data_IF_134271996438
#
_entry.id   IF_134271996438
#
_cell.length_a   1.000
_cell.length_b   1.000
_cell.length_c   1.000
_cell.angle_alpha   90.00
_cell.angle_beta   90.00
_cell.angle_gamma   90.00
#
_symmetry.space_group_name_H-M   'P 1'
#
loop_
_entity.id
_entity.type
_entity.pdbx_description
1 polymer ?
#
# COMPACT_ATOMS: atom_id res chain seq x y z
N UNK A 1 49.95 47.23 -0.94
CA UNK A 1 48.93 47.10 -2.37
C UNK A 1 49.60 45.94 -2.04
N UNK A 2 48.34 44.60 -1.55
CA UNK A 2 48.72 42.98 -1.51
C UNK A 2 47.60 42.62 -2.91
N UNK A 3 48.42 41.71 -3.24
CA UNK A 3 47.80 41.04 -4.57
C UNK A 3 46.73 39.91 -4.03
N UNK A 4 45.47 39.48 -4.62
CA UNK A 4 44.57 38.69 -4.29
C UNK A 4 45.47 37.11 -4.92
N UNK A 5 45.34 36.42 -4.00
CA UNK A 5 45.42 35.30 -4.17
C UNK A 5 45.25 34.31 -4.88
N UNK A 6 45.50 33.17 -6.05
CA UNK A 6 44.07 32.83 -7.18
C UNK A 6 43.83 31.67 -6.20
N UNK A 7 42.12 31.27 -6.62
CA UNK A 7 42.04 30.10 -6.18
C UNK A 7 42.55 28.70 -6.50
N UNK A 8 42.53 27.58 -5.74
CA UNK A 8 43.31 26.58 -6.08
C UNK A 8 42.25 25.45 -7.06
N UNK A 9 42.94 24.89 -7.90
CA UNK A 9 41.78 24.03 -8.47
C UNK A 9 41.73 22.51 -8.11
N UNK A 10 40.34 22.35 -7.54
CA UNK A 10 40.14 21.07 -7.03
C UNK A 10 40.34 19.66 -7.53
N UNK A 11 41.13 18.81 -6.05
CA UNK A 11 41.29 17.71 -6.45
C UNK A 11 40.49 16.76 -7.68
N UNK A 12 41.52 16.08 -8.08
CA UNK A 12 40.62 14.84 -8.86
C UNK A 12 39.96 13.54 -7.58
N UNK A 13 39.01 13.28 -7.48
CA UNK A 13 38.45 12.61 -6.76
C UNK A 13 36.83 13.20 -5.84
N UNK A 14 36.83 14.47 -5.98
CA UNK A 14 35.26 14.91 -5.71
C UNK A 14 34.63 15.51 -6.85
N UNK A 15 34.07 14.10 -7.92
CA UNK A 15 32.95 14.00 -8.53
C UNK A 15 31.75 13.36 -7.70
N UNK A 16 30.79 14.24 -7.85
CA UNK A 16 29.01 14.17 -7.12
C UNK A 16 28.75 13.40 -7.97
N UNK A 17 28.92 12.62 -9.24
CA UNK A 17 28.68 11.88 -10.57
C UNK A 17 28.88 10.63 -10.70
N UNK A 18 30.25 10.30 -9.77
CA UNK A 18 30.75 8.78 -10.55
C UNK A 18 30.46 7.73 -8.94
N UNK A 19 29.66 7.17 -9.35
CA UNK A 19 29.69 5.28 -8.78
C UNK A 19 30.34 5.02 -8.07
N UNK A 20 30.14 4.97 -6.36
CA UNK A 20 31.51 4.18 -5.50
C UNK A 20 31.62 2.83 -6.02
N UNK A 21 32.69 2.48 -6.73
CA UNK A 21 32.37 1.28 -6.87
C UNK A 21 33.59 0.38 -5.98
N UNK A 22 32.78 0.30 -4.62
CA UNK A 22 32.90 -0.63 -3.54
C UNK A 22 31.88 -2.30 -3.51
N UNK A 23 32.23 -3.09 -4.00
CA UNK A 23 31.37 -4.19 -3.98
C UNK A 23 31.44 -4.50 -1.84
N UNK A 24 29.93 -3.75 -1.60
CA UNK A 24 29.40 -4.31 -0.46
C UNK A 24 29.02 -5.49 -0.39
N UNK A 25 29.77 -6.58 0.47
CA UNK A 25 29.34 -7.62 0.68
C UNK A 25 27.89 -7.38 1.17
N UNK A 26 27.06 -8.08 0.97
CA UNK A 26 25.69 -8.31 1.64
C UNK A 26 25.50 -8.57 2.83
N UNK A 27 25.32 -7.13 3.96
CA UNK A 27 25.11 -8.15 5.17
C UNK A 27 23.80 -8.22 5.35
N UNK A 28 23.06 -9.33 5.61
CA UNK A 28 21.30 -9.30 5.95
C UNK A 28 21.30 -8.35 6.58
N UNK A 29 20.44 -7.33 6.46
CA UNK A 29 19.60 -6.25 7.40
C UNK A 29 18.54 -7.15 7.75
N UNK A 30 18.80 -7.46 8.99
CA UNK A 30 18.24 -8.24 9.91
C UNK A 30 16.63 -7.05 9.61
N UNK A 31 15.10 -7.13 9.78
CA UNK A 31 14.28 -6.58 9.52
C UNK A 31 14.26 -6.11 10.54
N UNK A 32 13.93 -4.54 11.44
CA UNK A 32 13.41 -4.32 12.76
C UNK A 32 12.29 -5.00 13.18
N UNK A 33 11.64 -5.48 12.60
CA UNK A 33 9.97 -5.52 12.77
C UNK A 33 9.93 -6.88 13.27
N UNK A 34 10.67 -8.24 13.23
CA UNK A 34 10.80 -9.53 14.18
C UNK A 34 10.85 -9.85 15.41
N UNK A 35 11.17 -8.61 15.77
CA UNK A 35 10.51 -8.75 17.76
C UNK A 35 9.11 -8.25 17.72
N UNK A 36 8.30 -7.21 16.73
CA UNK A 36 7.09 -7.70 17.02
C UNK A 36 6.25 -8.58 16.37
N UNK A 37 6.56 -8.82 15.09
CA UNK A 37 6.22 -9.69 14.73
C UNK A 37 5.80 -11.20 15.62
N UNK A 38 6.87 -11.21 16.15
CA UNK A 38 6.88 -12.50 16.96
C UNK A 38 6.54 -13.11 17.96
N UNK A 39 6.15 -11.48 18.40
CA UNK A 39 4.99 -11.11 19.87
C UNK A 39 3.46 -11.36 19.60
N UNK A 40 2.93 -11.02 18.30
CA UNK A 40 1.92 -11.65 17.60
C UNK A 40 1.70 -12.99 17.27
N UNK A 41 2.54 -13.65 16.71
CA UNK A 41 2.43 -15.19 16.56
C UNK A 41 3.05 -15.63 17.91
N UNK A 42 3.69 -15.71 19.07
CA UNK A 42 3.60 -15.88 20.27
C UNK A 42 2.32 -15.63 20.88
N UNK A 43 1.65 -15.20 20.92
CA UNK A 43 0.08 -14.88 21.59
C UNK A 43 -0.55 -15.26 20.44
N UNK A 44 -0.62 -15.86 19.57
CA UNK A 44 -1.59 -16.65 18.74
C UNK A 44 -1.11 -18.22 19.05
N UNK A 45 -0.01 -18.41 18.95
CA UNK A 45 0.08 -19.98 19.60
C UNK A 45 -0.15 -20.45 21.12
N UNK A 46 -0.06 -18.94 21.93
CA UNK A 46 -0.46 -18.92 23.52
C UNK A 46 -2.26 -19.41 22.94
N UNK A 47 -2.89 -18.31 22.82
CA UNK A 47 -4.47 -18.04 22.21
C UNK A 47 -5.07 -20.00 21.57
N UNK A 48 -4.06 -19.99 20.83
CA UNK A 48 -4.23 -21.14 19.91
C UNK A 48 -4.32 -23.11 21.06
N UNK A 49 -2.94 -22.40 21.54
CA UNK A 49 -3.25 -23.88 22.75
C UNK A 49 -3.58 -23.66 24.08
N UNK A 50 -4.33 -22.56 24.44
CA UNK A 50 -5.40 -21.79 25.51
C UNK A 50 -6.84 -22.17 25.04
N UNK A 51 -7.11 -22.45 24.00
CA UNK A 51 -8.28 -22.70 23.42
C UNK A 51 -8.35 -24.42 22.75
N UNK A 52 -6.95 -25.02 22.47
CA UNK A 52 -7.39 -26.53 22.61
C UNK A 52 -7.23 -27.07 23.76
N UNK A 53 -6.54 -26.67 24.86
CA UNK A 53 -6.74 -27.36 26.05
C UNK A 53 -8.33 -27.35 26.70
N UNK A 54 -8.87 -25.74 26.69
CA UNK A 54 -10.24 -25.60 27.19
C UNK A 54 -11.12 -26.73 26.43
N UNK A 55 -10.95 -26.54 25.00
CA UNK A 55 -12.03 -27.95 24.53
C UNK A 55 -11.73 -29.30 24.87
N UNK A 56 -10.35 -29.52 25.07
CA UNK A 56 -10.19 -31.16 25.62
C UNK A 56 -10.36 -31.05 27.06
N UNK A 57 -10.27 -30.05 28.04
CA UNK A 57 -11.08 -30.21 29.21
C UNK A 57 -12.91 -30.68 28.83
N UNK A 58 -13.49 -29.30 27.94
CA UNK A 58 -15.05 -29.64 27.63
C UNK A 58 -15.43 -30.85 27.27
N UNK A 59 -14.67 -31.48 26.15
CA UNK A 59 -14.61 -33.45 25.70
C UNK A 59 -14.33 -34.14 26.64
N UNK A 60 -13.89 -33.81 27.81
CA UNK A 60 -13.32 -34.73 29.09
C UNK A 60 -14.56 -34.74 29.41
N UNK A 61 -15.17 -33.90 30.50
CA UNK A 61 -16.41 -33.48 30.99
C UNK A 61 -17.57 -33.99 30.30
N UNK A 62 -17.97 -33.65 29.01
CA UNK A 62 -19.29 -34.15 28.20
C UNK A 62 -18.89 -34.98 28.03
N UNK A 63 -17.57 -35.81 27.95
CA UNK A 63 -17.55 -37.62 28.09
C UNK A 63 -17.92 -38.05 29.10
N UNK A 64 -17.57 -37.71 30.56
CA UNK A 64 -17.65 -38.12 31.39
C UNK A 64 -19.33 -38.14 31.42
N UNK A 65 -19.76 -36.68 31.24
CA UNK A 65 -21.25 -36.87 31.39
C UNK A 65 -22.79 -37.74 30.88
N UNK A 66 -21.65 -37.94 28.95
CA UNK A 66 -22.39 -38.74 28.15
C UNK A 66 -22.81 -40.24 28.71
N UNK A 67 -21.18 -40.97 29.15
CA UNK A 67 -20.99 -41.96 30.31
C UNK A 67 -21.82 -42.49 31.32
N UNK A 68 -22.43 -41.17 32.14
CA UNK A 68 -23.31 -41.45 33.02
C UNK A 68 -24.63 -41.74 32.35
N UNK A 69 -25.12 -41.31 30.91
CA UNK A 69 -26.19 -41.97 30.55
C UNK A 69 -27.05 -40.31 30.50
N UNK A 70 -26.34 -39.01 30.37
CA UNK A 70 -27.35 -37.95 30.00
C UNK A 70 -27.23 -38.07 28.62
N UNK A 71 -28.17 -37.99 27.94
CA UNK A 71 -28.75 -38.02 26.74
C UNK A 71 -28.63 -36.35 25.91
N UNK A 72 -28.46 -35.60 26.74
CA UNK A 72 -28.04 -34.26 26.28
C UNK A 72 -26.73 -33.62 25.45
N UNK A 73 -26.03 -34.60 26.27
CA UNK A 73 -24.29 -34.36 26.40
C UNK A 73 -23.79 -34.49 25.14
N UNK A 74 -24.62 -35.71 24.05
CA UNK A 74 -24.12 -36.45 22.82
C UNK A 74 -24.14 -35.04 21.49
N UNK A 75 -25.23 -34.23 21.87
CA UNK A 75 -25.89 -32.86 21.40
C UNK A 75 -24.81 -31.75 21.44
N UNK A 76 -24.10 -31.80 23.23
CA UNK A 76 -22.96 -30.58 23.52
C UNK A 76 -21.45 -31.10 22.74
N UNK A 77 -21.79 -32.82 23.00
CA UNK A 77 -20.44 -32.84 22.35
C UNK A 77 -19.99 -32.09 20.87
N UNK A 78 -21.15 -32.54 19.93
CA UNK A 78 -21.57 -32.22 18.74
C UNK A 78 -21.06 -30.54 18.59
N UNK A 79 -21.81 -29.41 19.46
CA UNK A 79 -21.47 -28.58 19.15
C UNK A 79 -20.45 -27.93 19.65
N UNK A 80 -19.43 -28.61 20.83
CA UNK A 80 -18.01 -27.89 20.79
C UNK A 80 -17.17 -28.42 20.12
N UNK A 81 -17.32 -29.56 19.27
CA UNK A 81 -16.67 -29.91 17.89
C UNK A 81 -16.77 -29.29 17.04
N UNK A 82 -18.13 -28.32 16.42
CA UNK A 82 -18.04 -27.53 15.55
C UNK A 82 -17.37 -26.31 16.14
N UNK A 83 -17.63 -25.84 17.46
CA UNK A 83 -16.77 -24.65 17.67
C UNK A 83 -15.13 -24.73 17.39
N UNK A 84 -15.10 -26.12 17.82
CA UNK A 84 -13.31 -26.32 18.21
C UNK A 84 -13.19 -26.35 16.30
N UNK A 85 -14.08 -27.29 15.71
CA UNK A 85 -13.28 -26.95 14.23
C UNK A 85 -13.31 -25.53 13.50
N UNK A 86 -14.43 -24.69 14.16
CA UNK A 86 -14.61 -23.28 13.75
C UNK A 86 -13.90 -22.23 14.26
N UNK A 87 -13.22 -22.22 15.31
CA UNK A 87 -12.20 -21.90 16.06
C UNK A 87 -10.56 -22.05 15.10
N UNK A 88 -10.70 -23.38 14.87
CA UNK A 88 -9.47 -24.25 14.13
C UNK A 88 -9.11 -23.74 12.82
N UNK A 89 -10.58 -23.11 11.72
CA UNK A 89 -10.54 -22.58 10.54
C UNK A 89 -10.15 -20.78 10.84
N UNK A 90 -10.82 -20.55 12.05
CA UNK A 90 -10.72 -19.31 11.95
C UNK A 90 -9.27 -18.84 12.04
N UNK A 91 -8.96 -19.52 13.22
CA UNK A 91 -7.31 -19.58 13.65
C UNK A 91 -6.21 -20.07 11.96
N UNK A 92 -6.51 -20.91 11.37
CA UNK A 92 -6.05 -21.06 10.11
C UNK A 92 -6.21 -20.07 9.24
N UNK A 93 -7.56 -19.29 9.08
CA UNK A 93 -7.72 -18.01 8.06
C UNK A 93 -6.80 -16.83 8.63
N UNK A 94 -6.66 -16.76 9.67
CA UNK A 94 -6.02 -16.00 10.32
C UNK A 94 -4.16 -16.15 10.85
N UNK A 95 -3.96 -17.24 10.81
CA UNK A 95 -2.49 -17.69 10.57
C UNK A 95 -2.22 -17.59 8.78
N UNK A 96 -2.83 -18.04 8.02
CA UNK A 96 -2.53 -17.32 6.80
C UNK A 96 -2.62 -16.40 6.24
N UNK A 97 -3.34 -15.40 6.74
CA UNK A 97 -3.31 -13.87 6.78
C UNK A 97 -1.69 -13.37 7.46
N UNK A 98 -1.20 -14.51 8.32
CA UNK A 98 0.42 -13.60 8.86
C UNK A 98 1.02 -14.45 8.10
N UNK A 99 1.29 -15.83 7.52
CA UNK A 99 1.83 -16.34 6.87
C UNK A 99 2.06 -16.50 4.97
N UNK A 100 0.62 -16.27 4.66
CA UNK A 100 0.62 -15.14 2.99
C UNK A 100 1.33 -14.16 3.24
N UNK A 101 2.45 -14.27 2.81
CA UNK A 101 3.15 -12.65 2.46
C UNK A 101 1.98 -11.82 2.21
N UNK A 102 1.79 -10.92 2.39
CA UNK A 102 0.88 -9.79 2.09
C UNK A 102 2.02 -9.70 0.01
N UNK A 103 0.98 -9.69 -0.53
CA UNK A 103 1.33 -10.46 -1.86
C UNK A 103 2.55 -9.03 -2.54
N UNK A 104 3.52 -9.09 -2.62
CA UNK A 104 4.40 -8.43 -2.93
C UNK A 104 4.09 -8.47 -4.49
N UNK A 105 3.20 -8.51 -4.73
CA UNK A 105 2.89 -8.05 -6.58
C UNK A 105 3.88 -7.04 -6.78
N UNK A 106 5.14 -7.75 -7.64
CA UNK A 106 6.14 -6.77 -7.90
C UNK A 106 5.38 -5.28 -8.38
N UNK A 107 5.78 -4.24 -7.90
CA UNK A 107 5.26 -2.56 -8.39
C UNK A 107 4.59 -3.15 -10.05
N UNK A 108 5.43 -4.00 -10.66
CA UNK A 108 5.21 -4.25 -12.18
C UNK A 108 3.93 -4.97 -12.66
N UNK A 109 3.44 -6.31 -11.39
CA UNK A 109 2.22 -7.26 -11.96
C UNK A 109 0.88 -7.05 -11.43
N UNK A 110 0.81 -5.96 -10.37
CA UNK A 110 -0.88 -5.53 -10.32
C UNK A 110 -1.06 -4.87 -10.72
N UNK A 111 -2.45 -4.75 -11.27
CA UNK A 111 -3.04 -3.97 -12.45
C UNK A 111 -3.38 -3.04 -11.89
N UNK A 112 -3.70 -1.57 -13.06
CA UNK A 112 -4.22 -0.58 -12.31
C UNK A 112 -5.49 -0.46 -11.76
N UNK A 113 -6.65 -1.55 -12.07
CA UNK A 113 -7.94 -1.86 -11.50
C UNK A 113 -8.05 -2.27 -10.16
N UNK A 114 -6.88 -3.39 -9.57
CA UNK A 114 -6.47 -3.59 -8.36
C UNK A 114 -5.71 -2.08 -7.19
N UNK A 115 -5.06 -1.49 -7.81
CA UNK A 115 -4.93 -0.33 -7.33
C UNK A 115 -6.06 0.60 -6.84
N UNK A 116 -6.62 1.44 -8.04
CA UNK A 116 -7.95 1.69 -7.80
C UNK A 116 -8.82 1.12 -6.88
N UNK A 117 -9.11 -0.18 -6.83
CA UNK A 117 -10.00 -0.59 -6.13
C UNK A 117 -9.17 -0.86 -3.95
N UNK A 118 -7.98 -0.23 -3.91
CA UNK A 118 -7.55 -0.30 -3.19
C UNK A 118 -7.62 0.89 -2.16
N UNK A 119 -7.72 2.13 -3.56
CA UNK A 119 -7.79 3.36 -3.10
C UNK A 119 -9.24 3.43 -2.63
N UNK A 120 -10.24 3.48 -2.90
CA UNK A 120 -11.35 3.08 -3.17
C UNK A 120 -11.43 2.26 -1.82
N UNK A 121 -11.13 1.98 -0.99
CA UNK A 121 -10.92 0.53 0.38
C UNK A 121 -10.16 2.40 1.10
N UNK A 122 -9.40 2.59 1.27
CA UNK A 122 -8.39 3.34 1.56
C UNK A 122 -9.40 4.17 2.18
N UNK A 123 -10.13 5.34 1.20
CA UNK A 123 -10.82 6.49 1.20
C UNK A 123 -12.14 6.03 2.27
N UNK A 124 -12.55 5.29 2.11
CA UNK A 124 -13.85 4.75 2.89
C UNK A 124 -13.20 4.45 4.66
N UNK A 125 -11.97 3.75 4.52
CA UNK A 125 -11.41 3.54 5.94
C UNK A 125 -11.09 4.82 6.42
N UNK A 126 -10.60 5.88 5.77
CA UNK A 126 -9.76 7.47 6.08
C UNK A 126 -10.82 7.98 6.61
N UNK A 127 -11.93 8.42 5.63
CA UNK A 127 -13.10 9.08 6.27
C UNK A 127 -13.76 8.77 7.80
N UNK A 128 -13.69 7.76 8.12
CA UNK A 128 -13.99 7.53 9.57
C UNK A 128 -12.91 7.68 10.21
N UNK A 129 -11.61 7.66 10.10
CA UNK A 129 -10.70 7.86 10.63
C UNK A 129 -10.30 9.09 10.91
N UNK A 130 -10.61 10.08 9.87
CA UNK A 130 -9.73 11.17 10.09
C UNK A 130 -11.15 12.52 10.81
N UNK A 131 -10.42 14.02 11.10
CA UNK A 131 -10.87 14.93 11.74
C UNK A 131 -11.86 15.42 10.61
N UNK A 132 -12.28 16.00 10.59
CA UNK A 132 -13.27 16.88 9.45
C UNK A 132 -12.41 17.61 8.70
N UNK A 133 -11.47 18.21 9.17
CA UNK A 133 -10.99 19.73 8.47
C UNK A 133 -10.16 18.60 7.62
N UNK A 134 -9.79 17.42 7.91
CA UNK A 134 -8.81 17.00 6.98
C UNK A 134 -8.98 15.80 5.59
N UNK A 135 -10.76 15.49 6.17
CA UNK A 135 -11.22 15.03 5.25
C UNK A 135 -10.61 15.42 3.54
N UNK A 136 -11.40 16.82 3.29
CA UNK A 136 -11.18 17.29 2.39
C UNK A 136 -10.10 17.50 1.39
N UNK A 137 -8.53 17.59 2.22
CA UNK A 137 -7.53 17.49 1.97
C UNK A 137 -6.90 15.87 1.06
N UNK A 138 -7.38 15.03 2.30
CA UNK A 138 -7.45 13.54 1.58
C UNK A 138 -8.38 13.62 0.72
N UNK A 139 -9.82 13.68 0.12
CA UNK A 139 -10.38 13.57 -0.57
C UNK A 139 -9.39 14.59 -1.98
N UNK A 140 -9.00 15.30 -2.06
CA UNK A 140 -8.19 15.64 -3.11
C UNK A 140 -7.40 15.31 -3.57
N UNK A 141 -5.99 14.46 -2.52
CA UNK A 141 -5.25 13.51 -2.96
C UNK A 141 -5.22 11.96 -3.15
N UNK A 142 -6.50 11.78 -2.94
CA UNK A 142 -7.15 10.23 -3.70
C UNK A 142 -7.37 10.42 -4.79
N UNK A 143 -8.36 11.93 -5.33
CA UNK A 143 -8.54 12.21 -6.64
C UNK A 143 -7.61 12.13 -7.47
N UNK A 144 -6.84 12.99 -7.13
CA UNK A 144 -5.56 13.24 -7.76
C UNK A 144 -4.66 11.92 -8.31
N UNK A 145 -4.07 11.15 -7.41
CA UNK A 145 -3.45 10.22 -7.16
C UNK A 145 -4.49 9.39 -8.05
N UNK A 146 -5.76 9.14 -8.10
CA UNK A 146 -6.75 8.36 -9.03
C UNK A 146 -6.74 8.47 -10.35
N UNK A 147 -6.59 9.36 -10.98
CA UNK A 147 -6.74 10.23 -12.20
C UNK A 147 -5.33 10.06 -12.58
N UNK A 148 -4.64 10.53 -12.39
CA UNK A 148 -2.99 10.43 -12.24
C UNK A 148 -2.46 8.20 -12.58
N UNK A 149 -3.12 7.39 -12.10
CA UNK A 149 -3.35 5.95 -12.11
C UNK A 149 -3.67 5.76 -13.19
N UNK A 150 -5.23 6.21 -13.74
CA UNK A 150 -6.02 6.49 -14.89
C UNK A 150 -4.99 6.85 -15.94
N UNK A 151 -4.80 7.44 -16.12
CA UNK A 151 -3.80 8.62 -17.30
C UNK A 151 -2.09 8.17 -17.34
N UNK A 152 -2.07 7.02 -16.62
CA UNK A 152 -0.95 6.39 -16.72
C UNK A 152 -1.26 4.96 -17.23
N UNK A 153 -2.12 4.45 -17.00
CA UNK A 153 -2.32 3.13 -16.95
C UNK A 153 -1.98 2.40 -18.55
N UNK A 154 -2.22 3.51 -19.59
CA UNK A 154 -1.93 2.66 -21.19
C UNK A 154 -0.49 2.85 -21.45
N UNK A 155 0.20 3.01 -20.49
CA UNK A 155 1.93 3.42 -20.79
C UNK A 155 2.35 1.75 -21.11
N UNK A 156 3.19 1.28 -21.92
CA UNK A 156 3.57 0.02 -22.32
C UNK A 156 4.99 -0.18 -21.23
N UNK A 157 5.68 0.87 -21.11
CA UNK A 157 7.10 1.05 -19.83
C UNK A 157 6.53 1.76 -19.01
N UNK A 158 7.24 1.28 -17.49
CA UNK A 158 6.82 1.57 -16.60
C UNK A 158 7.44 3.18 -16.44
N UNK A 159 7.16 4.28 -16.70
CA UNK A 159 7.55 5.20 -16.66
C UNK A 159 7.43 6.11 -15.29
N UNK A 160 8.58 7.13 -14.86
CA UNK A 160 7.92 7.95 -13.85
C UNK A 160 6.87 8.33 -13.03
N UNK A 161 6.25 8.91 -13.76
CA UNK A 161 4.59 9.14 -13.57
C UNK A 161 3.86 8.09 -13.05
N UNK A 162 4.15 6.90 -13.93
CA UNK A 162 3.13 5.50 -13.71
C UNK A 162 4.00 5.19 -12.07
N UNK A 163 5.01 5.11 -12.08
CA UNK A 163 5.63 4.56 -10.84
C UNK A 163 5.36 5.27 -9.39
N UNK A 164 4.95 6.91 -9.57
CA UNK A 164 5.39 7.88 -8.31
C UNK A 164 3.76 7.31 -8.29
N UNK A 165 2.60 7.27 -9.32
CA UNK A 165 0.89 7.18 -9.15
C UNK A 165 0.77 5.66 -8.31
N UNK A 166 1.73 4.91 -8.92
CA UNK A 166 1.70 3.42 -8.17
C UNK A 166 1.97 3.23 -6.43
N UNK A 167 3.00 4.29 -6.29
CA UNK A 167 3.94 4.58 -5.32
C UNK A 167 3.07 5.08 -4.30
N UNK A 168 2.48 6.63 -4.73
CA UNK A 168 1.58 7.11 -4.37
C UNK A 168 0.26 6.61 -3.85
N UNK A 169 -0.38 4.96 -4.40
CA UNK A 169 -1.43 4.69 -4.20
C UNK A 169 -1.16 3.67 -3.23
N UNK A 170 -0.21 2.51 -3.20
CA UNK A 170 0.25 1.66 -2.48
C UNK A 170 0.60 1.80 -1.48
N UNK A 171 1.67 3.06 -1.22
CA UNK A 171 2.71 3.20 0.02
C UNK A 171 2.05 4.26 0.84
N UNK A 172 2.35 5.61 0.02
CA UNK A 172 2.54 6.94 0.64
C UNK A 172 1.49 6.91 1.12
N UNK A 173 -0.07 6.94 1.01
CA UNK A 173 -1.43 7.44 1.24
C UNK A 173 -1.74 6.44 2.36
N UNK A 174 -1.32 5.08 2.14
CA UNK A 174 -1.55 4.14 2.91
C UNK A 174 -1.01 4.03 4.21
N UNK A 175 0.70 4.35 4.66
CA UNK A 175 1.68 4.58 5.02
C UNK A 175 1.22 5.88 6.41
N UNK A 176 0.86 6.98 5.39
CA UNK A 176 0.59 8.38 6.21
C UNK A 176 -1.22 8.13 7.01
N UNK A 177 -1.80 7.36 6.80
CA UNK A 177 -2.51 6.88 7.72
C UNK A 177 -2.83 6.22 8.80
N UNK A 178 -1.86 5.56 8.12
CA UNK A 178 -1.23 4.45 9.51
C UNK A 178 -0.41 5.24 10.24
N UNK A 179 0.25 5.82 10.02
CA UNK A 179 1.46 6.14 11.13
C UNK A 179 0.10 7.39 11.64
N UNK A 180 -0.54 8.52 10.69
CA UNK A 180 -1.25 9.37 11.64
C UNK A 180 -2.39 8.62 12.44
N UNK A 181 -2.93 7.64 12.36
CA UNK A 181 -3.71 6.71 13.04
C UNK A 181 -3.01 6.17 14.53
N UNK A 182 -1.58 5.73 14.58
CA UNK A 182 -0.86 5.27 15.25
C UNK A 182 -0.09 6.25 16.37
N UNK A 183 -0.31 7.63 15.71
CA UNK A 183 0.19 8.74 16.75
C UNK A 183 -0.83 9.44 17.77
N UNK A 184 -0.12 9.81 18.78
CA UNK A 184 -1.21 11.01 19.27
C UNK A 184 -2.47 11.55 18.87
N UNK A 185 -3.17 12.30 19.44
CA UNK A 185 -4.13 13.18 17.84
C UNK A 185 -3.54 14.45 18.55
N UNK A 186 -2.85 15.02 18.37
CA UNK A 186 -2.72 16.05 18.45
C UNK A 186 -2.80 17.25 17.67
N UNK A 187 -2.50 18.60 17.59
CA UNK A 187 -3.37 19.52 16.26
C UNK A 187 -2.02 19.53 15.34
N UNK A 188 -0.51 19.78 16.25
CA UNK A 188 0.83 19.41 15.39
C UNK A 188 0.73 18.20 14.40
N UNK A 189 0.43 17.19 14.73
CA UNK A 189 0.30 15.98 13.71
C UNK A 189 -0.86 15.90 12.55
N UNK A 190 -1.90 16.70 13.34
CA UNK A 190 -3.30 17.16 11.71
C UNK A 190 -2.53 17.79 11.00
N UNK A 191 -1.85 19.07 11.30
CA UNK A 191 -1.20 19.86 10.54
C UNK A 191 0.01 19.67 9.75
N UNK A 192 0.76 18.34 10.06
CA UNK A 192 1.51 17.66 9.46
C UNK A 192 1.07 17.19 8.17
N UNK A 193 -0.02 15.85 8.50
CA UNK A 193 -1.19 15.33 7.69
C UNK A 193 -1.35 16.33 6.96
N UNK A 194 -2.01 17.05 6.93
CA UNK A 194 -2.52 18.10 6.01
C UNK A 194 -1.26 18.74 4.95
N UNK A 195 -0.17 19.19 5.70
CA UNK A 195 1.19 19.25 4.76
C UNK A 195 0.97 18.09 3.72
N UNK A 196 1.43 16.86 4.01
CA UNK A 196 1.68 15.85 3.27
C UNK A 196 0.79 15.15 2.10
N UNK A 197 -0.77 15.38 2.91
CA UNK A 197 -1.71 14.96 1.94
C UNK A 197 -1.32 16.10 0.67
N UNK A 198 -1.18 17.36 0.91
CA UNK A 198 -1.34 18.43 0.02
C UNK A 198 0.09 18.32 -0.55
N UNK A 199 1.12 17.99 -0.31
CA UNK A 199 2.13 17.48 -1.45
C UNK A 199 1.97 16.72 -1.82
N UNK A 200 1.49 15.61 -1.57
CA UNK A 200 1.42 14.18 -2.42
C UNK A 200 0.06 14.82 -3.71
N UNK A 201 -1.17 15.50 -3.10
CA UNK A 201 -2.22 15.98 -4.37
C UNK A 201 -1.41 16.74 -5.09
N UNK A 202 -0.75 17.64 -4.66
CA UNK A 202 0.23 18.90 -5.33
C UNK A 202 0.73 17.82 -6.62
N UNK A 203 1.75 17.00 -6.21
CA UNK A 203 2.56 16.14 -7.43
C UNK A 203 1.82 15.35 -8.18
N UNK A 204 0.89 14.34 -7.53
CA UNK A 204 -0.45 13.67 -8.81
C UNK A 204 -1.38 14.54 -9.43
N UNK A 205 -1.38 15.59 -8.97
CA UNK A 205 -1.82 17.02 -10.11
C UNK A 205 -1.08 17.24 -11.17
N UNK A 206 0.02 17.61 -10.97
CA UNK A 206 1.16 18.00 -11.66
C UNK A 206 0.94 17.02 -12.80
N UNK A 207 1.29 15.71 -12.65
CA UNK A 207 1.53 14.63 -13.66
C UNK A 207 0.07 14.47 -14.40
N UNK A 208 -1.40 14.34 -13.55
CA UNK A 208 -2.21 14.21 -14.54
C UNK A 208 -2.16 15.69 -15.67
N UNK A 209 -1.78 16.77 -15.26
CA UNK A 209 -2.04 18.22 -16.05
C UNK A 209 -0.93 18.08 -17.08
N UNK A 210 0.26 17.11 -16.70
CA UNK A 210 1.51 16.96 -18.15
C UNK A 210 0.78 15.90 -18.47
N UNK A 211 0.31 15.03 -18.11
CA UNK A 211 -0.24 13.75 -19.16
C UNK A 211 -1.81 13.95 -20.14
N UNK A 212 -2.64 15.06 -19.98
CA UNK A 212 -3.65 15.23 -19.98
C UNK A 212 -3.14 16.49 -21.51
N UNK A 213 -1.71 17.02 -21.10
CA UNK A 213 -1.09 17.73 -22.45
C UNK A 213 -0.29 17.07 -23.52
N UNK A 214 -0.05 16.01 -22.63
CA UNK A 214 0.79 15.27 -24.05
C UNK A 214 -0.30 14.85 -24.49
N UNK A 215 -1.71 13.88 -24.24
CA UNK A 215 -2.82 13.33 -24.98
C UNK A 215 -3.23 14.41 -25.87
N UNK A 216 -3.58 15.48 -25.40
CA UNK A 216 -3.97 16.49 -26.43
C UNK A 216 -3.10 16.84 -27.21
N UNK A 217 -2.23 16.80 -27.61
CA UNK A 217 -0.86 17.32 -28.71
C UNK A 217 -0.83 15.86 -29.25
N UNK A 218 -1.41 14.64 -28.71
CA UNK A 218 -1.01 13.61 -29.78
C UNK A 218 -2.19 13.28 -30.30
N UNK A 219 -3.19 13.49 -30.06
CA UNK A 219 -4.69 13.59 -30.80
C UNK A 219 -4.47 14.70 -31.77
N UNK A 220 -4.23 15.88 -31.27
CA UNK A 220 -3.73 17.04 -31.91
C UNK A 220 -3.07 16.74 -33.71
N UNK A 221 -1.81 15.91 -33.26
CA UNK A 221 -1.25 15.24 -34.43
C UNK A 221 -1.59 14.50 -35.05
N UNK A 222 -2.11 12.97 -34.62
CA UNK A 222 -3.10 12.48 -35.43
C UNK A 222 -4.66 12.88 -36.04
N UNK A 223 -5.17 14.06 -35.69
CA UNK A 223 -6.08 14.92 -36.11
C UNK A 223 -5.45 15.37 -37.68
N UNK A 224 -4.06 16.67 -37.34
CA UNK A 224 -3.40 16.82 -38.75
C UNK A 224 -3.10 15.88 -39.64
N UNK A 225 -2.15 14.86 -39.30
CA UNK A 225 -1.93 13.74 -39.93
C UNK A 225 -3.50 12.89 -40.87
N UNK A 226 -4.25 13.00 -40.40
CA UNK A 226 -5.52 12.44 -40.88
C UNK A 226 -6.21 13.25 -41.86
N UNK A 227 -6.26 14.41 -41.48
CA UNK A 227 -6.36 15.94 -42.38
C UNK A 227 -5.49 16.00 -43.21
N UNK A 228 -4.46 15.98 -43.29
CA UNK A 228 -3.38 15.55 -45.06
C UNK A 228 -3.36 13.82 -45.43
N UNK A 229 -3.84 13.41 -45.00
CA UNK A 229 -3.90 11.97 -45.54
C UNK A 229 -5.09 11.75 -46.07
N UNK A 230 -6.71 12.32 -45.71
CA UNK A 230 -7.45 11.67 -46.46
C UNK A 230 -8.32 13.41 -46.98
N UNK A 231 -7.98 14.53 -46.26
CA UNK A 231 -8.36 15.34 -46.73
C UNK A 231 -7.84 16.11 -48.17
N UNK A 232 -6.51 15.52 -48.73
CA UNK A 232 -6.25 16.29 -50.21
C UNK A 232 -7.05 15.38 -51.34
N UNK A 233 -8.26 15.10 -51.28
CA UNK A 233 -8.80 13.76 -52.13
C UNK A 233 -10.05 14.99 -52.47
N UNK A 234 -10.44 16.55 -51.85
CA UNK A 234 -11.64 17.11 -52.47
C UNK A 234 -10.76 18.50 -53.49
N UNK A 235 -9.93 18.76 -53.50
CA UNK A 235 -9.44 19.64 -54.23
C UNK A 235 -8.80 19.39 -56.09
N UNK A 236 -8.91 18.10 -56.38
CA UNK A 236 -8.92 17.82 -56.96
C UNK A 236 -9.75 17.94 -58.18
N UNK A 237 -10.39 18.23 -58.25
CA UNK A 237 -11.23 17.82 -59.73
C UNK A 237 -11.94 19.76 -60.29
#
# INVERSE_FOLDING_TARGET
MSAPVPPRPPRPGDDPWLPSTRPALPRPALPPDLGRRAKGLGWLAVQGVLGFVAVLVLLLVFGILLALGWDPAGWLIGITLILAFLGVARTAIQGRRLLTPAPEVPLAQAGPEDDEARLLRLLRSGERALPPAARPAFHAAIISTRDALRLTSGDEALGRDAFDARQAAREDLPELLHTYQAAPRTPDAERLLLNQLDLIGRRMGEVVHERRGQHTRTLEAQRRYLESKYGEGEERE
#
